data_IF_351596012484
#
_entry.id   IF_351596012484
#
_cell.length_a   1.000
_cell.length_b   1.000
_cell.length_c   1.000
_cell.angle_alpha   90.00
_cell.angle_beta   90.00
_cell.angle_gamma   90.00
#
_symmetry.space_group_name_H-M   'P 1'
#
loop_
_entity.id
_entity.type
_entity.pdbx_description
1 polymer ?
#
# COMPACT_ATOMS: atom_id res chain seq x y z
N UNK A 1 15.86 -6.33 -48.75
CA UNK A 1 15.95 -7.03 -47.44
C UNK A 1 16.17 -5.78 -46.63
N UNK A 2 15.03 -6.04 -45.90
CA UNK A 2 15.11 -5.16 -44.51
C UNK A 2 15.52 -6.35 -43.79
N UNK A 3 17.00 -6.39 -42.94
CA UNK A 3 17.62 -6.77 -41.82
C UNK A 3 16.60 -6.71 -40.89
N UNK A 4 15.46 -7.43 -40.62
CA UNK A 4 15.02 -7.56 -39.22
C UNK A 4 16.25 -8.49 -38.25
N UNK A 5 16.34 -7.85 -37.46
CA UNK A 5 17.71 -8.38 -36.25
C UNK A 5 16.47 -9.25 -35.74
N UNK A 6 16.77 -10.74 -35.11
CA UNK A 6 16.22 -11.23 -34.72
C UNK A 6 16.05 -10.46 -32.66
N UNK A 7 14.96 -10.37 -32.19
CA UNK A 7 14.28 -9.88 -31.17
C UNK A 7 15.51 -10.87 -29.89
N UNK A 8 16.15 -9.45 -28.78
CA UNK A 8 17.08 -9.92 -27.93
C UNK A 8 16.48 -11.12 -27.08
N UNK A 9 16.92 -12.21 -27.05
CA UNK A 9 16.48 -12.82 -25.94
C UNK A 9 16.21 -12.12 -24.84
N UNK A 10 14.96 -12.41 -24.05
CA UNK A 10 15.06 -11.79 -22.38
C UNK A 10 16.05 -12.51 -21.27
N UNK A 11 16.53 -12.09 -20.73
CA UNK A 11 18.00 -12.13 -19.48
C UNK A 11 17.28 -13.59 -19.15
N UNK A 12 18.58 -14.43 -18.86
CA UNK A 12 18.17 -16.05 -19.09
C UNK A 12 17.43 -15.86 -17.71
N UNK A 13 17.28 -15.54 -16.05
CA UNK A 13 16.34 -16.02 -15.39
C UNK A 13 14.48 -15.52 -15.93
N UNK A 14 14.51 -15.15 -16.99
CA UNK A 14 12.92 -15.15 -17.51
C UNK A 14 12.90 -16.66 -18.21
N UNK A 15 13.77 -17.46 -18.32
CA UNK A 15 13.54 -18.45 -19.54
C UNK A 15 13.29 -19.75 -19.30
N UNK A 16 14.19 -20.13 -18.10
CA UNK A 16 14.58 -21.52 -17.99
C UNK A 16 13.86 -22.58 -17.05
N UNK A 17 12.82 -21.94 -16.41
CA UNK A 17 11.22 -22.86 -15.65
C UNK A 17 10.22 -22.00 -15.27
N UNK A 18 9.41 -22.97 -15.27
CA UNK A 18 8.05 -22.43 -14.64
C UNK A 18 7.83 -22.05 -13.82
N UNK A 19 7.70 -20.60 -13.56
CA UNK A 19 8.00 -20.19 -12.43
C UNK A 19 7.16 -20.36 -11.04
N UNK A 20 7.64 -21.17 -9.83
CA UNK A 20 6.95 -21.68 -8.84
C UNK A 20 6.58 -20.69 -7.51
N UNK A 21 5.73 -20.62 -6.77
CA UNK A 21 5.54 -19.93 -5.69
C UNK A 21 6.91 -19.82 -4.76
N UNK A 22 7.59 -20.87 -4.94
CA UNK A 22 9.02 -21.15 -3.96
C UNK A 22 10.28 -19.98 -4.42
N UNK A 23 10.33 -20.14 -5.96
CA UNK A 23 11.20 -18.85 -6.94
C UNK A 23 10.49 -17.41 -6.40
N UNK A 24 9.34 -17.41 -6.49
CA UNK A 24 8.65 -15.89 -5.96
C UNK A 24 9.22 -15.84 -4.55
N UNK A 25 8.70 -16.45 -3.45
CA UNK A 25 9.15 -16.14 -2.00
C UNK A 25 10.64 -16.06 -2.06
N UNK A 26 11.67 -16.92 -2.64
CA UNK A 26 13.11 -16.51 -2.51
C UNK A 26 13.44 -15.35 -3.01
N UNK A 27 13.13 -15.07 -4.33
CA UNK A 27 13.28 -13.27 -4.77
C UNK A 27 12.75 -12.97 -3.89
N UNK A 28 11.45 -12.36 -3.29
CA UNK A 28 11.00 -11.60 -2.14
C UNK A 28 12.03 -11.45 -1.18
N UNK A 29 12.26 -12.74 -0.33
CA UNK A 29 13.17 -12.95 1.10
C UNK A 29 14.65 -11.82 0.29
N UNK A 30 15.24 -12.36 -0.67
CA UNK A 30 16.41 -11.98 -1.36
C UNK A 30 16.55 -10.00 -1.66
N UNK A 31 15.26 -9.94 -1.78
CA UNK A 31 15.18 -8.32 -2.29
C UNK A 31 15.29 -7.95 -0.74
N UNK A 32 14.74 -8.22 0.27
CA UNK A 32 14.82 -7.80 1.24
C UNK A 32 16.12 -7.33 2.02
N UNK A 33 16.67 -8.85 1.70
CA UNK A 33 18.01 -8.85 2.53
C UNK A 33 19.03 -7.32 1.73
N UNK A 34 18.86 -7.77 0.21
CA UNK A 34 19.76 -6.58 -0.66
C UNK A 34 19.32 -5.18 0.03
N UNK A 35 17.79 -4.66 0.15
CA UNK A 35 17.35 -3.60 -0.04
C UNK A 35 18.12 -3.16 1.35
N UNK A 36 17.58 -4.10 2.55
CA UNK A 36 18.61 -3.84 4.11
C UNK A 36 19.74 -3.82 3.77
N UNK A 37 20.53 -4.56 3.67
CA UNK A 37 22.01 -4.34 3.17
C UNK A 37 22.64 -3.19 2.13
N UNK A 38 22.36 -2.81 1.27
CA UNK A 38 22.01 -1.61 0.34
C UNK A 38 21.83 0.27 1.63
N UNK A 39 20.59 -0.08 2.16
CA UNK A 39 20.53 0.76 3.31
C UNK A 39 21.69 1.50 4.25
N UNK A 40 21.84 -0.07 5.10
CA UNK A 40 23.18 -0.19 5.64
C UNK A 40 24.66 0.25 5.66
N UNK A 41 25.11 -0.07 4.06
CA UNK A 41 25.77 0.35 3.76
C UNK A 41 26.11 1.81 3.60
N UNK A 42 24.77 2.42 2.32
CA UNK A 42 24.58 3.32 2.28
C UNK A 42 25.06 4.56 4.05
N UNK A 43 23.84 4.38 5.02
CA UNK A 43 24.03 4.69 6.23
C UNK A 43 25.80 4.56 6.95
N UNK A 44 26.28 3.35 6.79
CA UNK A 44 28.05 3.57 7.10
C UNK A 44 29.10 4.34 6.25
N UNK A 45 28.55 4.84 4.84
CA UNK A 45 29.87 5.68 3.87
C UNK A 45 29.54 7.10 4.14
N UNK A 46 27.70 7.10 4.26
CA UNK A 46 27.59 8.64 4.09
C UNK A 46 26.90 9.32 5.53
N UNK A 47 27.09 10.43 5.60
CA UNK A 47 26.44 10.98 7.08
C UNK A 47 25.05 11.36 7.11
N UNK A 48 24.60 11.18 7.90
CA UNK A 48 23.00 11.49 8.12
C UNK A 48 22.86 12.96 7.98
N UNK A 49 21.54 13.52 7.44
CA UNK A 49 20.58 14.49 7.50
C UNK A 49 20.28 15.15 8.36
N UNK A 50 20.14 13.89 9.71
CA UNK A 50 19.25 14.13 10.61
C UNK A 50 19.86 13.24 11.77
N UNK A 51 20.36 13.80 12.69
CA UNK A 51 20.53 12.87 13.95
C UNK A 51 19.48 12.38 15.24
N UNK A 52 18.44 12.70 14.54
CA UNK A 52 16.71 12.18 15.35
C UNK A 52 17.00 10.61 15.89
N UNK A 53 17.32 10.17 14.72
CA UNK A 53 17.61 8.29 15.20
C UNK A 53 18.54 7.91 16.12
N UNK A 54 20.02 8.82 16.33
CA UNK A 54 20.63 8.48 17.39
C UNK A 54 20.36 8.92 19.01
N UNK A 55 19.77 10.19 18.99
CA UNK A 55 19.07 10.94 19.98
C UNK A 55 17.70 9.90 20.52
N UNK A 56 17.03 9.08 19.70
CA UNK A 56 16.01 7.97 20.10
C UNK A 56 16.78 6.44 20.33
N UNK A 57 18.21 6.27 19.92
CA UNK A 57 18.70 4.63 20.46
C UNK A 57 19.94 5.03 21.09
N UNK A 58 19.89 4.33 22.31
CA UNK A 58 20.90 4.55 23.35
C UNK A 58 22.00 3.67 22.68
N UNK A 59 23.46 3.99 23.42
CA UNK A 59 24.40 3.02 23.05
C UNK A 59 23.89 1.55 23.37
N UNK A 60 23.91 0.38 22.25
CA UNK A 60 23.62 -0.90 22.59
C UNK A 60 24.45 -1.75 23.83
N UNK A 61 25.83 -0.94 23.78
CA UNK A 61 26.99 -1.97 24.91
C UNK A 61 27.71 -0.83 25.56
N UNK A 62 28.21 -1.17 26.85
CA UNK A 62 29.74 -0.75 26.69
C UNK A 62 30.69 -0.91 26.01
N UNK A 63 30.66 -1.61 24.84
CA UNK A 63 31.83 -1.84 24.03
C UNK A 63 31.64 -0.80 23.09
N UNK A 64 32.81 0.11 22.34
CA UNK A 64 32.33 1.11 20.91
C UNK A 64 32.32 0.29 19.72
N UNK A 65 32.92 -1.32 19.38
CA UNK A 65 32.78 -1.80 18.17
C UNK A 65 31.33 -2.16 18.14
N UNK A 66 30.99 -2.50 18.96
CA UNK A 66 29.26 -2.82 18.59
C UNK A 66 28.69 -2.27 18.69
N UNK A 67 28.59 -0.64 19.24
CA UNK A 67 27.87 0.46 18.81
C UNK A 67 28.12 0.98 17.04
N UNK A 68 29.06 0.67 16.89
CA UNK A 68 29.66 1.42 15.73
C UNK A 68 28.88 0.31 14.73
N UNK A 69 28.94 -0.66 14.91
CA UNK A 69 28.22 -1.71 13.65
C UNK A 69 26.55 -1.96 13.58
N UNK A 70 26.29 -2.35 15.41
CA UNK A 70 24.62 -2.52 15.86
C UNK A 70 24.01 -1.39 15.33
N UNK A 71 24.33 -0.01 15.88
CA UNK A 71 23.14 1.22 15.50
C UNK A 71 22.88 1.51 14.39
N UNK A 72 23.94 1.72 13.07
CA UNK A 72 23.68 2.09 11.83
C UNK A 72 22.82 1.19 11.22
N UNK A 73 23.09 0.04 11.71
CA UNK A 73 22.11 -1.56 11.21
C UNK A 73 20.52 -1.45 11.56
N UNK A 74 20.30 -0.54 13.12
CA UNK A 74 18.98 -0.19 13.66
C UNK A 74 18.25 0.94 13.11
N UNK A 75 19.24 2.30 13.32
CA UNK A 75 18.95 3.03 12.79
C UNK A 75 18.39 3.07 11.12
N UNK A 76 18.94 2.24 10.15
CA UNK A 76 17.88 2.40 8.89
C UNK A 76 16.78 2.08 9.06
N UNK A 77 16.50 1.39 10.07
CA UNK A 77 15.12 0.90 9.73
C UNK A 77 13.93 1.81 10.84
N UNK A 78 14.44 2.94 11.42
CA UNK A 78 13.88 3.63 12.43
C UNK A 78 14.37 5.37 12.11
N UNK A 79 13.76 5.37 10.87
CA UNK A 79 13.43 6.78 9.77
C UNK A 79 11.98 7.11 9.98
N UNK A 80 11.91 8.45 9.95
CA UNK A 80 10.34 8.64 9.51
C UNK A 80 8.89 8.55 10.56
N UNK A 81 8.56 7.85 9.53
CA UNK A 81 6.99 7.38 10.41
C UNK A 81 7.13 6.19 11.19
N UNK A 82 8.57 5.72 11.32
CA UNK A 82 8.70 4.65 12.07
C UNK A 82 8.90 5.22 13.57
N UNK A 83 9.36 6.25 13.69
CA UNK A 83 9.37 6.90 15.38
C UNK A 83 7.87 6.90 16.22
N UNK A 84 6.84 6.86 15.47
CA UNK A 84 5.64 7.06 15.46
C UNK A 84 5.41 5.73 15.76
N UNK A 85 5.49 4.71 15.11
CA UNK A 85 5.43 3.37 15.32
C UNK A 85 6.08 2.79 16.43
N UNK A 86 7.10 3.15 16.33
CA UNK A 86 8.11 2.62 17.92
C UNK A 86 7.06 3.54 19.22
N UNK A 87 7.50 4.71 19.43
CA UNK A 87 6.36 4.97 20.23
C UNK A 87 5.38 4.57 20.64
N UNK A 88 4.30 4.56 19.75
CA UNK A 88 2.81 3.92 20.39
C UNK A 88 3.05 2.43 20.50
N UNK A 89 4.12 1.64 20.09
CA UNK A 89 4.83 0.62 20.34
C UNK A 89 5.11 0.36 21.91
N UNK A 90 5.70 1.56 22.44
CA UNK A 90 6.42 1.37 23.84
C UNK A 90 5.43 1.91 25.10
N UNK A 91 4.58 3.14 24.55
CA UNK A 91 3.72 4.05 25.38
C UNK A 91 2.76 3.95 25.14
N UNK A 92 2.13 3.35 23.47
CA UNK A 92 0.73 3.60 23.51
C UNK A 92 0.32 4.96 22.66
N UNK A 93 -0.61 5.37 22.68
CA UNK A 93 -1.07 6.98 21.69
C UNK A 93 -0.96 7.72 23.16
N UNK A 94 0.66 8.85 22.92
CA UNK A 94 0.13 9.33 23.64
C UNK A 94 -0.14 11.44 23.42
N UNK A 95 0.31 10.95 21.95
CA UNK A 95 0.24 12.80 21.30
C UNK A 95 -1.40 11.91 19.60
N UNK A 96 -1.92 13.55 20.00
CA UNK A 96 -3.14 13.60 18.87
C UNK A 96 -2.79 13.21 17.85
N UNK A 97 -1.66 13.71 17.22
CA UNK A 97 -1.18 13.34 15.96
C UNK A 97 -0.67 12.06 15.41
N UNK A 98 -0.80 11.27 16.58
CA UNK A 98 -0.01 9.89 16.25
C UNK A 98 -1.08 8.93 15.93
N UNK A 99 -2.63 9.70 16.14
CA UNK A 99 -3.58 8.45 15.82
C UNK A 99 -3.77 8.88 14.26
N UNK A 100 -2.79 9.45 13.19
CA UNK A 100 -3.00 9.02 12.41
C UNK A 100 -2.42 7.37 11.50
N UNK A 101 -1.63 7.04 12.86
CA UNK A 101 -0.92 5.73 12.74
C UNK A 101 -1.99 4.85 13.27
N UNK A 102 -2.39 3.95 12.46
CA UNK A 102 -3.19 2.63 12.94
C UNK A 102 -3.04 1.54 13.93
N UNK A 103 -3.68 1.27 14.83
CA UNK A 103 -2.89 0.42 15.81
C UNK A 103 -2.47 -1.36 16.06
N UNK A 104 -2.63 -2.06 15.05
CA UNK A 104 -2.21 -3.36 14.61
C UNK A 104 -1.14 -3.35 14.59
N UNK A 105 -0.17 -2.89 14.19
CA UNK A 105 1.20 -3.18 13.72
C UNK A 105 2.12 -2.56 14.61
N UNK A 106 1.72 -1.70 16.10
CA UNK A 106 3.11 -1.41 16.80
C UNK A 106 2.05 -2.07 17.84
N UNK A 107 1.13 -2.80 17.84
CA UNK A 107 0.41 -3.65 19.10
C UNK A 107 1.07 -5.30 18.63
N UNK A 108 1.35 -5.46 17.33
CA UNK A 108 1.86 -6.98 17.00
C UNK A 108 2.90 -6.67 17.37
N UNK A 109 4.27 -5.64 17.20
CA UNK A 109 5.01 -5.41 17.66
C UNK A 109 5.40 -5.86 19.31
N UNK A 110 4.65 -4.97 19.69
CA UNK A 110 4.94 -5.04 21.73
C UNK A 110 4.66 -6.52 21.65
N UNK A 111 3.93 -7.23 20.95
CA UNK A 111 3.61 -8.56 21.18
C UNK A 111 4.38 -9.87 21.07
N UNK A 112 4.95 -9.32 19.74
CA UNK A 112 6.03 -10.06 19.50
C UNK A 112 7.75 -9.96 20.16
N UNK A 113 7.84 -8.82 20.89
CA UNK A 113 8.91 -8.68 21.34
C UNK A 113 8.74 -9.22 22.82
N UNK A 114 7.39 -8.96 23.01
CA UNK A 114 7.20 -9.31 24.72
C UNK A 114 7.44 -11.46 24.41
N UNK A 115 6.87 -11.87 23.49
CA UNK A 115 7.06 -13.14 23.49
C UNK A 115 8.53 -13.66 23.36
N UNK A 116 9.24 -12.67 22.67
CA UNK A 116 10.54 -13.65 22.08
C UNK A 116 11.66 -12.90 22.50
N UNK A 117 12.15 -11.87 23.59
CA UNK A 117 12.99 -11.51 23.98
C UNK A 117 12.62 -11.36 25.36
N UNK A 118 11.08 -11.84 26.00
CA UNK A 118 10.80 -12.21 27.56
C UNK A 118 10.57 -10.65 28.21
N UNK A 119 10.55 -9.67 27.59
CA UNK A 119 10.82 -8.03 27.96
C UNK A 119 10.61 -7.02 26.95
N UNK A 120 9.87 -6.36 26.93
CA UNK A 120 9.62 -5.18 25.59
C UNK A 120 10.90 -4.19 25.50
N UNK A 121 11.97 -4.85 25.65
CA UNK A 121 12.87 -3.19 25.33
C UNK A 121 12.48 -3.17 23.74
N UNK A 122 13.19 -1.29 23.98
CA UNK A 122 13.13 -0.20 22.34
C UNK A 122 13.17 -1.30 21.57
N UNK A 123 14.68 -1.54 21.46
CA UNK A 123 15.46 -2.41 20.25
C UNK A 123 14.48 -3.73 19.75
N UNK A 124 13.82 -4.76 20.80
CA UNK A 124 13.14 -5.47 20.79
C UNK A 124 11.83 -5.40 19.69
N UNK A 125 11.19 -4.69 19.83
CA UNK A 125 9.88 -3.62 19.34
C UNK A 125 10.66 -3.92 17.82
N UNK A 126 11.52 -2.92 18.27
CA UNK A 126 11.79 -2.01 16.59
C UNK A 126 12.35 -3.16 15.85
N UNK A 127 12.99 -3.76 15.84
CA UNK A 127 13.17 -5.65 15.59
C UNK A 127 12.06 -6.63 15.09
N UNK A 128 11.04 -6.32 16.32
CA UNK A 128 9.76 -7.07 16.01
C UNK A 128 9.18 -6.14 14.72
N UNK A 129 9.04 -4.95 14.82
CA UNK A 129 8.07 -4.13 13.63
C UNK A 129 8.92 -4.77 12.26
N UNK A 130 10.14 -3.99 12.05
CA UNK A 130 11.01 -4.98 10.93
C UNK A 130 10.54 -5.88 10.16
N UNK A 131 10.70 -7.30 11.64
CA UNK A 131 10.58 -8.64 11.24
C UNK A 131 9.13 -8.62 11.06
N UNK A 132 8.44 -8.20 11.13
CA UNK A 132 6.87 -8.75 11.17
C UNK A 132 6.51 -7.36 9.32
N UNK A 133 7.12 -6.79 9.05
CA UNK A 133 7.30 -6.08 7.91
C UNK A 133 7.93 -6.78 6.94
N UNK A 134 8.47 -7.46 6.91
CA UNK A 134 9.22 -8.37 5.91
C UNK A 134 8.62 -9.84 5.59
N UNK A 135 8.54 -10.17 6.62
CA UNK A 135 7.45 -11.31 6.74
C UNK A 135 6.58 -10.82 6.21
N UNK A 136 5.48 -10.13 6.30
CA UNK A 136 4.36 -9.83 5.58
C UNK A 136 4.85 -9.58 4.02
N UNK A 137 5.99 -8.59 3.67
CA UNK A 137 6.35 -8.50 2.05
C UNK A 137 6.48 -9.43 1.30
N UNK A 138 7.43 -10.48 2.15
CA UNK A 138 7.12 -11.80 1.48
C UNK A 138 5.85 -12.08 1.05
N UNK A 139 5.51 -12.80 2.23
CA UNK A 139 3.70 -13.50 2.00
C UNK A 139 3.11 -12.59 1.32
N UNK A 140 2.89 -11.27 0.93
CA UNK A 140 1.99 -10.45 0.35
C UNK A 140 2.99 -10.95 -1.37
N UNK A 141 3.75 -11.09 -1.50
CA UNK A 141 4.69 -11.36 -3.33
C UNK A 141 3.46 -12.61 -3.68
N UNK A 142 3.76 -13.62 -2.80
CA UNK A 142 2.94 -15.05 -2.84
C UNK A 142 1.66 -14.66 -2.59
N UNK A 143 0.90 -14.03 -1.82
CA UNK A 143 -0.69 -13.28 -2.03
C UNK A 143 -0.89 -12.89 -3.62
N UNK A 144 0.09 -12.04 -4.00
CA UNK A 144 -0.39 -11.67 -5.26
C UNK A 144 0.46 -12.61 -6.57
N UNK A 145 1.14 -13.36 -6.46
CA UNK A 145 0.97 -14.42 -7.42
C UNK A 145 -0.12 -15.38 -7.07
N UNK A 146 -0.44 -15.52 -5.94
CA UNK A 146 -1.82 -16.63 -6.56
C UNK A 146 -2.71 -16.13 -6.50
N UNK A 147 -3.57 -14.50 -6.36
CA UNK A 147 -4.06 -13.50 -6.85
C UNK A 147 -4.28 -13.65 -7.86
N UNK A 148 -3.35 -13.37 -8.74
CA UNK A 148 -3.07 -12.78 -10.38
C UNK A 148 -3.13 -14.27 -11.19
N UNK A 149 -2.77 -15.77 -10.73
CA UNK A 149 -3.37 -16.80 -10.92
C UNK A 149 -5.15 -17.85 -10.82
N UNK A 150 -5.54 -16.92 -9.83
CA UNK A 150 -6.74 -17.34 -9.93
C UNK A 150 -7.27 -16.32 -10.96
N UNK A 151 -7.29 -15.33 -11.00
CA UNK A 151 -7.58 -14.27 -11.71
C UNK A 151 -7.28 -14.56 -13.50
N UNK A 152 -6.40 -14.72 -13.39
CA UNK A 152 -5.64 -15.50 -15.16
C UNK A 152 -4.76 -17.01 -14.95
N UNK A 153 -5.89 -18.15 -15.18
CA UNK A 153 -5.64 -18.89 -14.47
C UNK A 153 -4.34 -19.95 -15.70
N UNK A 154 -4.55 -19.40 -16.58
CA UNK A 154 -4.00 -19.59 -18.64
C UNK A 154 -2.45 -18.69 -18.49
N UNK A 155 -2.44 -18.21 -17.37
CA UNK A 155 -1.05 -17.21 -17.45
C UNK A 155 -0.23 -16.90 -16.48
N UNK A 156 0.35 -18.39 -15.82
CA UNK A 156 1.76 -18.71 -15.35
C UNK A 156 2.86 -17.38 -15.28
N UNK A 157 3.20 -17.08 -16.70
CA UNK A 157 4.20 -15.98 -16.97
C UNK A 157 3.84 -14.58 -16.21
N UNK A 158 2.47 -14.50 -16.50
CA UNK A 158 2.08 -13.10 -16.19
C UNK A 158 1.85 -13.19 -14.61
N UNK A 159 1.18 -14.36 -13.38
CA UNK A 159 1.51 -13.75 -11.92
C UNK A 159 2.92 -13.92 -11.95
N UNK A 160 3.87 -14.64 -12.31
CA UNK A 160 5.35 -14.61 -11.96
C UNK A 160 5.76 -12.75 -12.12
N UNK A 161 5.42 -12.21 -13.57
CA UNK A 161 5.97 -10.87 -13.70
C UNK A 161 5.47 -9.90 -12.41
N UNK A 162 4.34 -10.44 -12.44
CA UNK A 162 3.41 -9.52 -11.57
C UNK A 162 4.02 -8.85 -10.04
N UNK A 163 4.11 -10.26 -9.52
CA UNK A 163 5.61 -11.00 -8.28
C UNK A 163 5.91 -9.96 -8.47
N UNK A 164 7.13 -9.98 -9.33
CA UNK A 164 8.54 -9.52 -9.78
C UNK A 164 8.32 -7.99 -9.65
N UNK A 165 7.14 -7.27 -10.55
CA UNK A 165 7.26 -6.12 -10.05
C UNK A 165 6.95 -5.27 -8.73
N UNK A 166 6.21 -6.57 -8.21
CA UNK A 166 5.82 -5.94 -6.48
C UNK A 166 7.61 -6.17 -5.93
N UNK A 167 7.86 -7.36 -6.47
CA UNK A 167 9.00 -7.63 -5.48
C UNK A 167 9.97 -5.86 -5.78
N UNK A 168 10.16 -5.93 -6.72
CA UNK A 168 11.47 -4.54 -7.25
C UNK A 168 10.27 -3.11 -6.84
N UNK A 169 9.28 -3.04 -5.95
CA UNK A 169 8.75 -2.05 -6.25
C UNK A 169 9.13 -0.79 -5.66
N UNK A 170 8.42 0.14 -6.54
CA UNK A 170 9.34 1.80 -6.21
C UNK A 170 9.74 1.91 -4.11
N UNK A 171 8.61 2.01 -3.62
CA UNK A 171 8.66 1.56 -2.37
C UNK A 171 9.17 0.90 -1.34
N UNK A 172 10.51 0.69 -1.84
CA UNK A 172 11.30 -0.64 -1.31
C UNK A 172 11.94 -0.77 0.01
N UNK A 173 12.26 0.72 0.63
CA UNK A 173 12.68 0.50 2.60
C UNK A 173 11.61 0.94 2.97
N UNK A 174 10.47 1.70 2.40
CA UNK A 174 9.14 1.73 3.50
C UNK A 174 8.36 -0.07 3.55
N UNK A 175 8.66 -0.81 2.81
CA UNK A 175 8.70 -1.84 2.60
C UNK A 175 9.40 -3.04 3.71
N UNK A 176 10.38 -2.47 3.66
CA UNK A 176 11.45 -3.34 5.11
C UNK A 176 11.85 -2.78 5.89
N UNK A 177 11.37 -1.20 6.42
CA UNK A 177 11.59 -0.59 7.94
C UNK A 177 10.19 -1.17 8.14
N UNK A 178 10.41 -0.47 10.04
CA UNK A 178 8.98 -0.80 10.94
C UNK A 178 7.86 0.26 10.14
N UNK A 179 7.17 -0.77 9.53
CA UNK A 179 6.29 0.46 8.58
C UNK A 179 4.88 -0.54 8.23
N UNK A 180 3.68 0.19 8.00
CA UNK A 180 2.34 -0.28 7.74
C UNK A 180 2.29 -1.23 6.84
N UNK A 181 2.61 -0.70 5.69
CA UNK A 181 2.97 -0.80 4.09
C UNK A 181 2.83 -2.29 3.82
N UNK A 182 3.54 -2.76 4.31
CA UNK A 182 3.79 -4.48 3.71
C UNK A 182 2.70 -5.25 4.51
N UNK A 183 2.31 -5.08 6.13
CA UNK A 183 1.32 -6.14 6.30
C UNK A 183 0.04 -5.50 5.94
N UNK A 184 0.05 -4.27 5.45
CA UNK A 184 -1.39 -3.93 4.71
C UNK A 184 -1.75 -4.73 3.08
N UNK A 185 -0.49 -4.51 3.01
CA UNK A 185 -0.54 -4.84 1.21
C UNK A 185 -0.81 -7.06 1.10
N UNK A 186 0.04 -7.66 2.32
CA UNK A 186 -0.61 -8.98 2.60
C UNK A 186 -2.44 -9.27 3.20
N UNK A 187 -2.86 -8.34 4.01
CA UNK A 187 -4.08 -8.86 4.07
C UNK A 187 -4.95 -7.94 3.12
N UNK A 188 -4.38 -7.21 2.16
CA UNK A 188 -5.14 -6.75 0.84
C UNK A 188 -5.03 -7.57 -0.21
N UNK A 189 -3.63 -8.21 -0.77
CA UNK A 189 -4.07 -9.50 -1.39
C UNK A 189 -4.63 -10.47 -1.01
N UNK A 190 -4.51 -11.01 0.03
CA UNK A 190 -5.16 -11.83 0.61
C UNK A 190 -6.42 -12.24 0.18
N UNK A 191 -7.04 -10.73 0.94
CA UNK A 191 -8.25 -10.80 1.38
C UNK A 191 -9.02 -10.54 -0.50
N UNK A 192 -8.19 -9.90 -1.29
CA UNK A 192 -8.80 -10.09 -3.16
C UNK A 192 -8.39 -11.57 -3.44
N UNK A 193 -7.58 -12.18 -2.74
CA UNK A 193 -7.63 -13.40 -3.80
C UNK A 193 -8.60 -14.86 -2.92
N UNK A 194 -8.91 -14.59 -1.67
CA UNK A 194 -9.95 -14.71 -1.18
C UNK A 194 -11.30 -14.97 -1.76
N UNK A 195 -11.88 -13.38 -1.99
CA UNK A 195 -12.79 -13.12 -2.92
C UNK A 195 -12.64 -13.45 -4.09
N UNK A 196 -11.70 -13.72 -4.75
CA UNK A 196 -11.31 -13.66 -5.78
C UNK A 196 -11.97 -15.45 -5.83
N UNK A 197 -11.37 -16.22 -4.86
CA UNK A 197 -12.22 -17.64 -5.25
C UNK A 197 -13.87 -18.26 -4.55
N UNK A 198 -14.27 -16.83 -4.10
CA UNK A 198 -16.04 -16.76 -3.67
C UNK A 198 -15.66 -16.66 -2.45
N UNK A 199 -15.17 -16.81 -1.41
CA UNK A 199 -14.80 -16.70 -0.02
C UNK A 199 -14.99 -15.90 0.49
N UNK A 200 -16.02 -14.62 0.71
CA UNK A 200 -16.67 -13.67 1.05
C UNK A 200 -16.29 -13.47 2.21
N UNK A 201 -16.76 -14.42 3.31
CA UNK A 201 -16.36 -13.50 4.74
C UNK A 201 -14.79 -14.22 5.42
N UNK A 202 -14.31 -14.74 4.61
CA UNK A 202 -12.53 -14.74 4.56
C UNK A 202 -12.04 -13.73 3.91
N UNK A 203 -12.29 -12.90 2.75
CA UNK A 203 -11.85 -11.39 2.17
C UNK A 203 -12.63 -10.27 3.56
N UNK A 204 -13.86 -10.43 4.19
CA UNK A 204 -14.01 -9.64 4.89
C UNK A 204 -13.43 -9.51 6.46
N UNK A 205 -12.90 -10.96 7.15
CA UNK A 205 -11.93 -10.92 8.36
C UNK A 205 -10.45 -10.44 7.94
N UNK A 206 -9.94 -10.63 6.39
CA UNK A 206 -9.18 -9.88 6.17
C UNK A 206 -8.69 -8.36 5.86
N UNK A 207 -9.60 -7.43 5.38
CA UNK A 207 -10.02 -6.41 5.21
C UNK A 207 -10.33 -5.71 6.30
N UNK A 208 -11.46 -6.33 7.20
CA UNK A 208 -11.57 -5.46 8.19
C UNK A 208 -10.09 -5.33 9.36
N UNK A 209 -9.21 -6.41 9.10
CA UNK A 209 -7.94 -6.85 10.05
C UNK A 209 -7.21 -5.78 9.41
N UNK A 210 -7.06 -5.28 7.92
CA UNK A 210 -6.89 -4.59 7.18
C UNK A 210 -6.74 -2.80 7.94
N UNK A 211 -8.57 -2.49 8.22
CA UNK A 211 -9.06 -1.63 8.28
C UNK A 211 -8.26 -0.39 10.30
N UNK A 212 -7.42 -2.12 10.59
CA UNK A 212 -6.70 -1.57 12.04
C UNK A 212 -5.23 -1.53 12.08
N UNK A 213 -4.70 -1.27 10.29
CA UNK A 213 -3.46 -1.34 10.08
C UNK A 213 -3.53 -0.04 8.94
N UNK A 214 -4.22 0.38 8.71
CA UNK A 214 -5.11 1.87 7.69
C UNK A 214 -6.69 2.63 7.55
N UNK A 215 -6.34 3.49 7.40
CA UNK A 215 -8.34 3.41 7.03
C UNK A 215 -8.43 3.76 5.78
N UNK A 216 -7.22 3.33 5.05
CA UNK A 216 -7.52 3.17 3.28
C UNK A 216 -8.18 1.59 2.96
N UNK A 217 -8.81 0.89 3.95
CA UNK A 217 -8.87 -0.48 3.73
C UNK A 217 -10.55 -0.30 3.30
N UNK A 218 -11.23 0.50 4.34
CA UNK A 218 -12.59 1.20 4.00
C UNK A 218 -12.84 0.49 2.72
N UNK A 219 -11.95 1.10 1.07
CA UNK A 219 -12.61 1.20 0.16
C UNK A 219 -12.72 -0.25 -0.39
N UNK A 220 -12.01 -1.58 0.00
CA UNK A 220 -12.64 -2.43 -0.18
C UNK A 220 -13.69 -3.13 0.00
N UNK A 221 -14.87 -2.31 0.74
CA UNK A 221 -16.73 -2.54 0.36
C UNK A 221 -17.11 -2.59 -0.86
N UNK A 222 -16.50 -1.76 -1.69
CA UNK A 222 -16.64 -1.31 -2.96
C UNK A 222 -16.56 -2.97 -4.08
N UNK A 223 -16.23 -4.13 -3.42
CA UNK A 223 -15.79 -5.19 -3.98
C UNK A 223 -17.52 -6.30 -3.27
N UNK A 224 -17.80 -6.08 -2.10
CA UNK A 224 -18.89 -6.63 -1.65
C UNK A 224 -20.29 -5.99 -2.46
N UNK A 225 -20.10 -4.73 -2.62
CA UNK A 225 -21.26 -4.20 -3.38
C UNK A 225 -21.53 -4.73 -4.59
N UNK A 226 -20.14 -4.48 -5.56
CA UNK A 226 -20.17 -4.69 -6.63
C UNK A 226 -20.49 -6.07 -7.16
N UNK A 227 -20.13 -6.90 -6.32
CA UNK A 227 -20.40 -9.08 -6.20
C UNK A 227 -21.89 -8.98 -6.23
N UNK A 228 -22.67 -8.29 -5.13
CA UNK A 228 -24.04 -8.12 -4.59
C UNK A 228 -24.80 -7.55 -5.48
N UNK A 229 -24.64 -6.26 -6.42
CA UNK A 229 -25.34 -5.82 -7.25
C UNK A 229 -24.98 -6.16 -8.77
N UNK A 230 -23.97 -5.81 -9.48
CA UNK A 230 -23.62 -6.31 -10.77
C UNK A 230 -23.79 -7.71 -11.15
N UNK A 231 -23.03 -8.54 -10.39
CA UNK A 231 -22.91 -10.14 -10.90
C UNK A 231 -24.74 -10.57 -10.45
N UNK A 232 -25.42 -10.08 -9.72
CA UNK A 232 -26.46 -10.31 -9.19
C UNK A 232 -27.65 -9.95 -10.63
N UNK A 233 -27.96 -8.66 -11.33
CA UNK A 233 -27.99 -8.02 -12.55
C UNK A 233 -28.05 -8.77 -13.46
N UNK A 234 -26.92 -9.65 -13.82
CA UNK A 234 -25.97 -10.53 -14.59
C UNK A 234 -27.32 -11.86 -15.00
N UNK A 235 -27.15 -12.41 -13.46
CA UNK A 235 -27.37 -14.40 -13.40
C UNK A 235 -28.54 -14.00 -12.87
N UNK A 236 -29.81 -12.49 -12.90
CA UNK A 236 -31.15 -12.77 -12.66
C UNK A 236 -31.92 -13.68 -12.46
N UNK A 237 -31.84 -14.07 -14.07
CA UNK A 237 -32.60 -15.54 -14.75
C UNK A 237 -32.35 -16.81 -14.06
N UNK A 238 -31.44 -16.91 -13.14
CA UNK A 238 -30.83 -17.95 -12.65
C UNK A 238 -31.13 -18.25 -11.05
N UNK A 239 -31.18 -16.90 -10.62
CA UNK A 239 -31.15 -17.23 -8.85
C UNK A 239 -32.89 -16.47 -8.55
N UNK A 240 -33.27 -17.17 -7.71
CA UNK A 240 -34.81 -17.05 -6.44
C UNK A 240 -34.39 -15.96 -5.69
N UNK A 241 -35.45 -15.41 -5.08
CA UNK A 241 -35.35 -14.26 -3.85
C UNK A 241 -35.06 -15.04 -2.66
N UNK A 242 -34.22 -16.08 -1.97
CA UNK A 242 -34.03 -16.78 -1.13
C UNK A 242 -32.66 -16.52 -1.52
N UNK A 243 -32.35 -16.53 -2.84
CA UNK A 243 -30.26 -15.89 -3.25
C UNK A 243 -30.15 -14.91 -2.99
N UNK A 244 -31.41 -13.90 -3.24
CA UNK A 244 -31.33 -12.67 -3.56
C UNK A 244 -30.81 -12.35 -1.56
N UNK A 245 -31.76 -12.78 -0.92
CA UNK A 245 -31.76 -12.01 0.25
C UNK A 245 -30.20 -12.80 1.23
N UNK A 246 -29.59 -13.83 1.01
CA UNK A 246 -28.70 -14.26 1.02
C UNK A 246 -26.96 -13.36 1.16
N UNK A 247 -27.73 -13.14 -0.66
CA UNK A 247 -26.31 -12.11 -1.23
C UNK A 247 -26.57 -11.21 -0.57
N UNK A 248 -27.38 -10.32 -0.42
CA UNK A 248 -27.97 -9.16 0.36
C UNK A 248 -27.51 -9.13 2.03
N UNK A 249 -27.62 -10.56 2.26
CA UNK A 249 -27.11 -10.41 3.97
C UNK A 249 -25.75 -10.68 4.07
N UNK A 250 -24.96 -11.32 3.29
CA UNK A 250 -23.81 -11.69 3.42
C UNK A 250 -22.82 -10.45 3.14
N UNK A 251 -23.47 -9.51 1.88
CA UNK A 251 -22.79 -8.29 1.25
C UNK A 251 -22.58 -6.96 2.54
N UNK A 252 -24.10 -7.04 3.47
CA UNK A 252 -24.36 -5.91 4.30
C UNK A 252 -22.82 -6.77 5.15
N UNK A 253 -23.22 -7.72 5.93
CA UNK A 253 -22.37 -8.20 6.75
C UNK A 253 -20.89 -8.11 6.84
N UNK A 254 -20.39 -8.46 5.45
CA UNK A 254 -19.17 -8.79 5.27
C UNK A 254 -18.48 -7.53 4.81
N UNK A 255 -19.38 -6.49 4.60
CA UNK A 255 -19.31 -4.65 4.51
C UNK A 255 -19.08 -4.08 5.78
N UNK A 256 -19.88 -4.29 7.18
CA UNK A 256 -19.86 -4.03 8.38
C UNK A 256 -18.60 -4.39 9.30
N UNK A 257 -18.25 -5.83 8.26
CA UNK A 257 -16.87 -6.34 9.15
C UNK A 257 -16.07 -5.70 8.80
N UNK A 258 -15.45 -5.14 7.48
CA UNK A 258 -14.28 -4.44 7.02
C UNK A 258 -14.35 -2.66 7.62
N UNK A 259 -15.51 -2.37 8.09
CA UNK A 259 -15.81 -1.24 8.51
C UNK A 259 -15.36 -0.96 10.35
N UNK A 260 -15.38 -2.04 10.68
CA UNK A 260 -14.85 -2.12 12.67
C UNK A 260 -13.79 -1.90 12.56
N UNK A 261 -12.47 -2.24 12.08
CA UNK A 261 -11.30 -1.56 12.34
C UNK A 261 -11.04 -0.44 11.90
N UNK A 262 -11.98 0.51 11.57
CA UNK A 262 -11.72 2.14 10.90
C UNK A 262 -12.61 2.78 12.11
N UNK A 263 -13.79 2.00 12.10
CA UNK A 263 -14.78 3.04 13.41
C UNK A 263 -14.50 2.71 14.39
N UNK A 264 -13.93 1.19 14.83
CA UNK A 264 -13.26 0.75 16.14
C UNK A 264 -12.37 1.69 16.56
N UNK A 265 -11.09 2.07 16.16
CA UNK A 265 -10.35 3.12 16.08
C UNK A 265 -10.54 4.51 16.13
N UNK A 266 -11.50 5.11 15.26
CA UNK A 266 -12.44 6.13 15.27
C UNK A 266 -13.30 6.67 16.74
N UNK A 267 -14.12 5.78 17.19
CA UNK A 267 -13.83 5.26 18.50
C UNK A 267 -13.55 5.68 19.64
N UNK A 268 -12.25 4.53 19.52
CA UNK A 268 -10.93 4.81 20.72
C UNK A 268 -10.71 6.23 20.55
N UNK A 269 -10.11 7.21 19.81
CA UNK A 269 -9.85 8.50 19.77
C UNK A 269 -11.10 9.11 20.20
N UNK A 270 -12.03 9.14 20.00
CA UNK A 270 -13.17 10.09 20.60
C UNK A 270 -13.53 9.64 21.65
N UNK A 271 -13.61 8.52 22.34
CA UNK A 271 -13.56 8.37 23.81
C UNK A 271 -12.43 9.32 24.57
N UNK A 272 -11.02 9.37 24.35
CA UNK A 272 -10.34 9.90 24.70
C UNK A 272 -10.18 11.17 24.45
N UNK A 273 -10.53 11.95 23.49
CA UNK A 273 -10.38 13.44 23.13
C UNK A 273 -11.73 14.07 23.09
N UNK A 274 -12.81 13.61 22.87
CA UNK A 274 -14.07 14.28 23.30
C UNK A 274 -14.55 14.45 25.01
N UNK A 275 -14.43 12.90 25.15
CA UNK A 275 -15.34 12.30 26.48
C UNK A 275 -13.99 12.88 27.75
N UNK A 276 -12.77 11.97 27.73
CA UNK A 276 -12.13 12.06 29.12
C UNK A 276 -10.87 13.27 29.07
N UNK A 277 -10.34 13.81 27.61
CA UNK A 277 -9.91 15.35 27.87
C UNK A 277 -10.21 16.33 27.94
N UNK A 278 -9.96 17.28 29.05
CA UNK A 278 -10.46 18.39 29.07
C UNK A 278 -9.36 19.81 29.07
N UNK A 279 -8.95 20.73 27.98
CA UNK A 279 -10.67 20.88 27.67
C UNK A 279 -11.13 20.02 26.46
N UNK A 280 -12.58 19.99 25.81
CA UNK A 280 -12.60 19.36 24.70
C UNK A 280 -12.11 19.74 23.43
N UNK A 281 -11.72 19.24 22.74
CA UNK A 281 -11.44 19.59 21.23
C UNK A 281 -12.75 20.15 20.34
N UNK A 282 -11.69 21.18 19.73
CA UNK A 282 -13.24 21.21 19.04
C UNK A 282 -13.80 20.36 17.39
N UNK A 283 -12.98 19.83 16.89
CA UNK A 283 -13.68 18.31 16.33
C UNK A 283 -15.33 17.74 16.47
N UNK A 284 -15.09 17.61 18.38
CA UNK A 284 -16.05 16.94 18.51
C UNK A 284 -17.33 17.22 18.40
N UNK A 285 -17.52 18.74 17.83
CA UNK A 285 -18.56 19.42 17.65
C UNK A 285 -18.68 19.55 16.56
N UNK A 286 -18.18 18.65 15.32
CA UNK A 286 -18.15 18.69 13.72
C UNK A 286 -20.21 17.69 13.81
N UNK A 287 -20.40 17.87 12.33
CA UNK A 287 -21.52 17.04 12.20
C UNK A 287 -21.01 15.68 12.36
N UNK A 288 -19.49 15.06 11.51
CA UNK A 288 -19.10 14.16 11.99
C UNK A 288 -17.78 14.11 12.86
N UNK A 289 -17.59 13.42 14.10
CA UNK A 289 -16.56 13.92 14.69
C UNK A 289 -15.05 13.33 14.17
N UNK A 290 -14.92 13.13 13.42
CA UNK A 290 -13.96 12.63 12.82
C UNK A 290 -12.29 12.77 13.37
N UNK A 291 -11.35 12.42 13.57
CA UNK A 291 -10.09 13.01 14.36
C UNK A 291 -9.47 13.40 12.97
N UNK A 292 -9.53 12.74 11.69
CA UNK A 292 -9.43 13.58 10.05
C UNK A 292 -9.98 14.53 9.63
N UNK A 293 -10.95 14.83 10.49
CA UNK A 293 -11.33 16.34 9.77
C UNK A 293 -10.71 17.54 10.77
N UNK A 294 -10.14 17.40 11.82
CA UNK A 294 -9.82 18.45 12.35
C UNK A 294 -8.83 19.07 11.51
N UNK A 295 -8.03 18.46 10.89
CA UNK A 295 -7.31 18.87 9.72
C UNK A 295 -7.30 20.28 8.70
N UNK A 296 -8.59 19.87 8.62
CA UNK A 296 -9.31 20.88 7.36
C UNK A 296 -10.15 22.02 8.51
N UNK A 297 -10.86 22.33 9.69
CA UNK A 297 -11.94 23.18 9.85
C UNK A 297 -11.54 24.19 10.58
N UNK A 298 -9.74 24.26 10.90
CA UNK A 298 -9.87 25.44 11.22
C UNK A 298 -9.88 27.00 10.42
N UNK A 299 -10.81 27.36 9.41
CA UNK A 299 -11.01 28.43 8.87
C UNK A 299 -12.32 28.88 9.19
N UNK A 300 -12.47 29.11 10.57
CA UNK A 300 -13.54 30.08 10.92
C UNK A 300 -12.87 31.54 11.36
N UNK A 301 -13.36 32.42 11.08
CA UNK A 301 -13.30 33.46 11.14
C UNK A 301 -13.35 34.13 12.36
N UNK A 302 -12.02 34.23 12.86
CA UNK A 302 -12.56 35.46 14.13
C UNK A 302 -12.75 34.91 15.56
N UNK A 303 -11.98 34.66 16.34
CA UNK A 303 -11.87 34.56 17.96
C UNK A 303 -10.39 34.89 18.21
N UNK A 304 -9.85 35.17 19.37
CA UNK A 304 -8.68 35.38 19.87
C UNK A 304 -8.65 34.28 21.38
N UNK A 305 -8.01 33.32 20.92
CA UNK A 305 -7.56 32.47 21.54
C UNK A 305 -5.99 31.69 21.67
N UNK A 306 -4.98 33.07 20.95
CA UNK A 306 -3.69 32.56 20.86
C UNK A 306 -2.99 32.81 21.70
N UNK A 307 -2.98 31.60 23.01
CA UNK A 307 -1.93 31.30 23.78
C UNK A 307 -1.90 29.80 24.29
N UNK A 308 -1.32 29.30 23.62
CA UNK A 308 -0.51 28.07 23.57
C UNK A 308 -0.09 27.32 21.99
N UNK A 309 1.20 28.01 21.61
CA UNK A 309 2.37 27.50 20.65
C UNK A 309 1.11 26.75 19.31
N UNK A 310 1.66 27.62 18.33
CA UNK A 310 2.46 27.27 16.84
C UNK A 310 1.62 25.85 16.36
N UNK A 311 0.28 25.64 16.13
CA UNK A 311 -0.08 24.90 15.02
C UNK A 311 -0.77 25.19 13.91
N UNK A 312 -0.20 25.29 13.07
CA UNK A 312 -0.94 25.36 11.50
C UNK A 312 -1.25 24.46 11.61
N UNK A 313 -2.47 24.31 10.90
CA UNK A 313 -2.92 22.85 9.80
C UNK A 313 -2.25 21.64 9.85
N UNK A 314 -1.96 20.62 10.76
CA UNK A 314 -0.67 19.70 10.69
C UNK A 314 -0.37 18.74 9.46
N UNK A 315 -1.42 19.12 8.30
CA UNK A 315 -1.53 18.82 6.90
C UNK A 315 -2.05 19.31 5.79
N UNK A 316 -1.51 20.06 5.06
CA UNK A 316 -2.70 20.76 3.88
C UNK A 316 -3.05 19.75 3.16
N UNK A 317 -3.62 18.59 3.69
CA UNK A 317 -4.68 18.01 2.66
C UNK A 317 -6.22 18.18 2.94
N UNK A 318 -6.51 18.17 1.38
CA UNK A 318 -7.84 18.72 1.06
C UNK A 318 -7.86 18.53 -0.30
N UNK A 319 -9.35 18.89 -0.99
CA UNK A 319 -9.39 18.90 -2.43
C UNK A 319 -8.49 20.23 -3.30
N UNK A 320 -7.25 20.23 -3.93
CA UNK A 320 -6.21 20.64 -4.56
C UNK A 320 -5.80 21.35 -3.63
N UNK A 321 -6.22 21.35 -2.11
CA UNK A 321 -5.55 22.27 -1.18
C UNK A 321 -3.61 22.29 -1.46
N UNK A 322 -2.88 20.94 -1.93
CA UNK A 322 -1.70 20.82 -2.13
C UNK A 322 -1.58 21.52 -3.19
N UNK A 323 -1.57 22.60 -4.44
CA UNK A 323 -1.16 23.03 -5.96
C UNK A 323 -0.73 23.78 -5.33
N UNK A 324 0.69 24.04 -5.06
CA UNK A 324 1.51 25.45 -4.59
C UNK A 324 2.60 25.09 -5.71
N UNK A 325 2.97 26.19 -6.55
CA UNK A 325 4.16 26.33 -7.21
C UNK A 325 5.59 25.67 -6.99
N UNK A 326 5.37 25.84 -4.91
CA UNK A 326 6.38 25.02 -4.36
C UNK A 326 6.34 23.68 -4.46
N UNK A 327 5.72 22.58 -4.75
CA UNK A 327 5.81 21.50 -4.63
C UNK A 327 5.66 20.79 -5.86
N UNK A 328 6.43 22.10 -6.83
CA UNK A 328 6.26 21.56 -8.44
C UNK A 328 7.44 19.95 -8.46
N UNK A 329 8.52 19.91 -7.55
CA UNK A 329 9.77 18.74 -7.25
C UNK A 329 8.56 17.79 -7.15
N UNK A 330 8.03 17.81 -6.30
CA UNK A 330 7.39 16.69 -5.81
C UNK A 330 6.02 16.03 -6.69
N UNK A 331 5.64 16.89 -7.39
CA UNK A 331 4.56 16.60 -8.95
C UNK A 331 5.31 15.66 -9.74
N UNK A 332 6.96 16.26 -10.00
CA UNK A 332 7.41 15.72 -10.57
C UNK A 332 8.15 14.38 -10.41
N UNK A 333 8.43 13.88 -9.37
CA UNK A 333 8.62 12.46 -8.66
C UNK A 333 7.56 11.77 -8.73
N UNK A 334 6.23 12.25 -8.22
CA UNK A 334 5.21 11.38 -8.16
C UNK A 334 5.03 10.53 -9.61
N UNK A 335 5.04 11.93 -10.69
CA UNK A 335 4.54 11.74 -11.93
C UNK A 335 4.41 10.57 -12.79
N UNK A 336 5.23 9.68 -12.61
CA UNK A 336 5.32 8.22 -13.41
C UNK A 336 4.20 7.56 -12.68
N UNK A 337 4.43 7.64 -11.58
CA UNK A 337 3.32 6.23 -11.01
C UNK A 337 2.06 6.72 -11.37
N UNK A 338 1.64 8.13 -11.43
CA UNK A 338 0.50 8.76 -11.84
C UNK A 338 0.26 8.36 -13.45
N UNK A 339 1.49 8.79 -14.18
CA UNK A 339 0.87 8.37 -15.60
C UNK A 339 0.99 6.86 -16.00
N UNK A 340 1.72 6.47 -15.36
CA UNK A 340 1.40 4.80 -15.40
C UNK A 340 0.26 3.86 -15.10
N UNK A 341 -0.41 4.95 -13.98
CA UNK A 341 -1.69 4.54 -13.61
C UNK A 341 -2.52 5.08 -14.32
N UNK A 342 -3.13 6.13 -14.68
CA UNK A 342 -3.45 6.76 -15.92
C UNK A 342 -3.26 6.19 -17.43
N UNK A 343 -2.63 5.68 -18.01
CA UNK A 343 -2.29 4.91 -18.97
C UNK A 343 -2.64 3.30 -19.01
N UNK A 344 -2.74 2.74 -17.58
CA UNK A 344 -2.85 1.32 -17.28
C UNK A 344 -4.57 1.61 -17.14
N UNK A 345 -5.53 2.48 -16.49
CA UNK A 345 -6.78 2.20 -17.03
C UNK A 345 -7.24 2.77 -17.67
N UNK A 346 -6.38 3.63 -18.49
CA UNK A 346 -7.38 4.10 -19.81
C UNK A 346 -7.24 3.03 -20.78
N UNK A 347 -5.86 2.47 -20.95
CA UNK A 347 -5.76 1.07 -21.62
C UNK A 347 -6.74 0.08 -21.78
N UNK A 348 -7.54 -0.21 -20.73
CA UNK A 348 -8.58 -0.87 -20.06
C UNK A 348 -9.62 -0.70 -20.96
N UNK A 349 -10.14 0.54 -20.30
CA UNK A 349 -11.31 1.84 -20.38
C UNK A 349 -11.84 1.14 -21.95
N UNK A 350 -10.44 2.16 -22.61
CA UNK A 350 -9.93 1.89 -23.91
C UNK A 350 -10.83 0.85 -24.63
N UNK A 351 -10.30 -0.23 -24.22
CA UNK A 351 -11.03 -1.40 -25.22
C UNK A 351 -12.08 -1.94 -25.00
N UNK A 352 -13.21 -1.73 -23.72
CA UNK A 352 -13.97 -2.56 -23.50
C UNK A 352 -15.00 -0.91 -23.06
N UNK A 353 -15.13 0.09 -23.74
CA UNK A 353 -15.66 1.27 -23.06
C UNK A 353 -16.87 1.45 -22.39
N UNK A 354 -17.91 0.11 -23.09
CA UNK A 354 -19.64 0.24 -22.83
C UNK A 354 -19.57 -0.64 -21.55
N UNK A 355 -18.62 -1.69 -21.65
CA UNK A 355 -18.71 -2.32 -19.91
C UNK A 355 -17.89 -1.69 -19.01
N UNK A 356 -16.93 -0.43 -19.18
CA UNK A 356 -16.81 0.06 -18.26
C UNK A 356 -17.92 0.92 -17.70
N UNK A 357 -18.44 1.94 -18.34
CA UNK A 357 -19.62 2.76 -18.17
C UNK A 357 -20.93 2.22 -17.60
N UNK A 358 -20.80 0.79 -17.90
CA UNK A 358 -22.34 0.00 -17.51
C UNK A 358 -21.62 -1.06 -16.52
N UNK A 359 -20.20 -0.55 -15.57
CA UNK A 359 -20.17 -1.49 -14.55
C UNK A 359 -19.91 -2.81 -14.48
N UNK A 360 -20.02 -3.35 -15.79
CA UNK A 360 -19.62 -4.51 -16.26
C UNK A 360 -21.06 -5.20 -16.80
N UNK A 361 -22.30 -4.79 -16.62
CA UNK A 361 -23.75 -5.34 -16.95
C UNK A 361 -23.90 -5.45 -18.78
N UNK A 362 -22.80 -4.82 -19.23
CA UNK A 362 -23.50 -4.85 -20.78
C UNK A 362 -21.34 -5.10 -21.48
N UNK A 363 -21.51 -5.79 -21.89
CA UNK A 363 -20.13 -6.01 -22.96
C UNK A 363 -19.92 -6.23 -24.35
N UNK A 364 -19.12 -5.43 -25.05
CA UNK A 364 -18.73 -5.31 -26.31
C UNK A 364 -17.65 -6.07 -26.87
N UNK A 365 -17.59 -7.55 -26.79
CA UNK A 365 -16.17 -8.19 -27.11
C UNK A 365 -16.21 -8.12 -28.75
N UNK A 366 -15.20 -6.65 -28.80
CA UNK A 366 -14.60 -7.29 -30.29
C UNK A 366 -13.21 -8.16 -30.41
N UNK A 367 -14.03 -9.45 -31.04
CA UNK A 367 -12.92 -10.94 -31.13
C UNK A 367 -11.90 -10.63 -31.22
N UNK A 368 -11.11 -9.70 -32.04
CA UNK A 368 -9.69 -9.70 -32.44
C UNK A 368 -8.85 -9.45 -31.14
N UNK A 369 -8.89 -9.65 -29.78
CA UNK A 369 -7.38 -9.15 -29.43
C UNK A 369 -7.11 -10.04 -28.42
N UNK A 370 -5.82 -10.70 -28.48
CA UNK A 370 -4.87 -11.54 -28.06
C UNK A 370 -4.51 -11.24 -26.12
N UNK A 371 -5.04 -9.82 -25.62
CA UNK A 371 -4.23 -10.26 -24.59
C UNK A 371 -5.20 -10.42 -23.41
N UNK A 372 -4.95 -10.50 -22.14
CA UNK A 372 -5.87 -11.64 -21.07
C UNK A 372 -6.09 -10.36 -20.43
N UNK A 373 -5.60 -9.22 -19.68
CA UNK A 373 -5.78 -8.11 -19.54
C UNK A 373 -6.80 -7.80 -19.70
N UNK A 374 -7.20 -7.54 -21.09
CA UNK A 374 -8.32 -6.52 -21.19
C UNK A 374 -9.50 -7.25 -21.82
N UNK A 375 -9.92 -8.88 -21.68
CA UNK A 375 -10.69 -9.49 -21.77
C UNK A 375 -11.29 -10.09 -20.22
N UNK A 376 -10.86 -9.90 -19.52
CA UNK A 376 -11.34 -10.17 -18.02
C UNK A 376 -12.39 -9.85 -17.75
N UNK A 377 -13.52 -10.36 -17.46
CA UNK A 377 -14.65 -10.08 -16.36
C UNK A 377 -14.91 -9.47 -15.23
N UNK A 378 -13.36 -10.06 -14.34
CA UNK A 378 -14.05 -10.49 -13.18
C UNK A 378 -12.66 -9.48 -12.35
N UNK A 379 -11.75 -8.49 -13.66
CA UNK A 379 -11.01 -7.42 -13.62
C UNK A 379 -11.62 -6.07 -13.04
N UNK A 380 -12.85 -5.96 -13.33
CA UNK A 380 -13.42 -4.45 -13.36
C UNK A 380 -13.85 -3.66 -12.29
N UNK A 381 -13.60 -4.65 -10.55
CA UNK A 381 -13.28 -3.67 -9.52
C UNK A 381 -12.33 -3.46 -9.45
N UNK A 382 -11.34 -4.38 -9.28
CA UNK A 382 -9.41 -4.11 -9.27
C UNK A 382 -9.43 -2.66 -10.23
N UNK A 383 -9.98 -2.38 -11.44
CA UNK A 383 -9.83 -1.32 -11.94
C UNK A 383 -10.46 0.10 -11.14
N UNK A 384 -11.36 -0.23 -10.70
CA UNK A 384 -12.24 0.86 -10.02
C UNK A 384 -11.44 0.94 -9.07
N UNK A 385 -11.32 0.12 -8.10
CA UNK A 385 -10.34 0.63 -7.25
C UNK A 385 -8.87 1.18 -7.37
N UNK A 386 -8.50 1.08 -8.24
CA UNK A 386 -7.52 1.49 -9.00
C UNK A 386 -7.37 3.23 -9.16
N UNK A 387 -8.77 3.26 -10.02
CA UNK A 387 -9.70 4.53 -10.33
C UNK A 387 -9.42 5.25 -9.31
N UNK A 388 -10.54 5.09 -8.24
CA UNK A 388 -11.15 5.41 -7.14
C UNK A 388 -9.58 6.28 -6.32
N UNK A 389 -8.04 5.24 -6.24
CA UNK A 389 -7.27 5.60 -5.72
C UNK A 389 -6.52 6.73 -6.21
N UNK A 390 -6.30 6.47 -7.37
CA UNK A 390 -5.52 7.65 -8.57
C UNK A 390 -6.04 9.03 -8.18
N UNK A 391 -7.69 8.70 -7.98
CA UNK A 391 -7.99 10.21 -7.88
C UNK A 391 -8.32 11.15 -6.50
N UNK A 392 -8.29 10.08 -6.01
CA UNK A 392 -8.39 10.46 -4.36
C UNK A 392 -6.99 10.79 -4.21
N UNK A 393 -5.73 10.10 -4.45
CA UNK A 393 -4.26 10.45 -4.70
C UNK A 393 -4.00 11.86 -4.89
N UNK A 394 -4.42 12.64 -6.06
CA UNK A 394 -4.31 13.77 -7.05
C UNK A 394 -5.27 14.59 -6.26
N UNK A 395 -6.59 14.26 -5.98
CA UNK A 395 -6.91 15.59 -5.23
C UNK A 395 -6.62 16.10 -3.99
N UNK A 396 -6.53 14.87 -2.90
CA UNK A 396 -6.87 14.75 -1.55
C UNK A 396 -5.33 14.70 -0.29
N UNK A 397 -4.61 13.49 -1.59
CA UNK A 397 -3.07 13.51 -0.49
C UNK A 397 -1.87 14.04 -1.44
N UNK A 398 -1.41 14.21 -0.06
CA UNK A 398 0.15 14.60 -0.51
C UNK A 398 0.85 13.76 -1.59
N UNK A 399 0.68 14.20 -3.22
CA UNK A 399 1.02 13.45 -4.15
C UNK A 399 2.29 12.67 -4.35
N UNK A 400 3.39 13.04 -3.80
CA UNK A 400 4.59 11.96 -3.57
C UNK A 400 4.27 10.57 -2.85
N UNK A 401 2.72 10.68 -2.06
CA UNK A 401 2.80 9.31 -1.13
C UNK A 401 2.13 8.38 -2.25
N UNK A 402 2.53 8.52 -3.49
CA UNK A 402 1.43 8.05 -4.36
C UNK A 402 2.38 6.70 -4.30
N UNK A 403 3.61 6.30 -4.47
CA UNK A 403 4.68 5.27 -4.55
C UNK A 403 4.45 4.50 -3.68
N UNK A 404 4.12 5.38 -2.34
CA UNK A 404 4.19 4.07 -0.97
C UNK A 404 2.19 3.76 -1.07
N UNK A 405 1.82 4.79 -1.45
CA UNK A 405 0.13 4.28 -1.21
C UNK A 405 -0.35 2.93 -1.94
N UNK A 406 0.57 3.00 -3.51
CA UNK A 406 -0.18 2.39 -4.45
C UNK A 406 0.43 0.98 -4.62
N UNK A 407 1.51 0.85 -3.43
CA UNK A 407 2.08 -0.39 -3.48
C UNK A 407 1.35 -1.75 -3.00
N UNK A 408 0.15 -1.63 -2.65
CA UNK A 408 -1.02 -2.50 -2.30
C UNK A 408 -2.30 -2.67 -3.30
N UNK A 409 -1.86 -2.11 -4.31
CA UNK A 409 -2.85 -2.31 -5.51
C UNK A 409 -2.41 -2.53 -6.32
N UNK A 410 -3.31 -4.07 -6.56
CA UNK A 410 -3.08 -5.02 -7.99
C UNK A 410 -3.01 -4.70 -9.26
N UNK A 411 -3.49 -3.61 -9.52
CA UNK A 411 -3.68 -3.37 -11.16
C UNK A 411 -2.53 -2.92 -11.40
N UNK A 412 -1.93 -2.25 -10.65
CA UNK A 412 -0.39 -1.62 -10.78
C UNK A 412 0.51 -2.36 -11.53
N UNK A 413 0.57 -3.09 -10.81
CA UNK A 413 1.36 -4.62 -10.95
C UNK A 413 0.92 -5.81 -11.99
N UNK A 414 -0.43 -5.83 -12.59
CA UNK A 414 -0.61 -6.54 -13.45
C UNK A 414 -0.43 -5.81 -14.86
N UNK A 415 -0.73 -4.22 -14.78
CA UNK A 415 -0.42 -3.40 -16.21
C UNK A 415 1.06 -3.74 -16.55
N UNK A 416 2.11 -3.37 -15.18
CA UNK A 416 3.32 -3.36 -15.44
C UNK A 416 3.57 -4.91 -16.26
N UNK A 417 3.38 -6.04 -15.66
CA UNK A 417 3.56 -7.32 -15.99
C UNK A 417 3.08 -7.58 -17.01
N UNK A 418 1.90 -7.35 -18.11
CA UNK A 418 1.59 -7.16 -19.12
C UNK A 418 2.28 -6.14 -20.13
N UNK A 419 2.82 -4.97 -19.58
CA UNK A 419 4.03 -4.40 -20.34
C UNK A 419 5.00 -5.39 -20.59
N UNK A 420 5.44 -6.16 -19.49
CA UNK A 420 6.70 -6.70 -19.59
C UNK A 420 6.56 -8.33 -20.34
N UNK A 421 5.47 -8.45 -20.76
CA UNK A 421 5.07 -10.20 -21.32
C UNK A 421 5.28 -9.81 -22.50
N UNK A 422 5.45 -8.52 -23.12
CA UNK A 422 5.68 -8.25 -24.76
C UNK A 422 4.28 -8.45 -25.31
N UNK A 423 3.15 -8.51 -24.54
CA UNK A 423 1.25 -8.69 -24.83
C UNK A 423 1.09 -7.82 -26.07
N UNK A 424 1.84 -6.44 -26.13
CA UNK A 424 1.69 -4.96 -26.76
C UNK A 424 3.04 -4.90 -27.54
N UNK A 425 3.12 -5.56 -28.38
CA UNK A 425 3.98 -5.50 -29.95
C UNK A 425 4.30 -4.26 -30.37
N UNK A 426 3.74 -3.16 -29.92
CA UNK A 426 3.91 -1.68 -30.69
C UNK A 426 4.95 -0.80 -29.57
N UNK A 427 5.12 -1.35 -28.57
CA UNK A 427 6.00 0.12 -28.09
C UNK A 427 7.16 -1.05 -27.01
N UNK A 428 8.42 -1.74 -27.52
CA UNK A 428 9.48 -1.96 -27.00
C UNK A 428 10.82 -1.11 -26.56
N UNK A 429 10.04 -0.16 -26.16
CA UNK A 429 10.86 0.82 -25.57
C UNK A 429 10.43 1.55 -24.09
N UNK A 430 8.92 0.83 -24.13
CA UNK A 430 7.84 1.31 -22.43
C UNK A 430 8.48 0.03 -21.58
N UNK A 431 8.84 -1.03 -21.69
CA UNK A 431 9.05 -1.92 -21.33
C UNK A 431 10.92 -1.74 -20.86
N UNK A 432 11.93 -1.29 -21.40
CA UNK A 432 12.75 -0.89 -20.70
C UNK A 432 12.59 0.55 -19.81
N UNK A 433 12.39 1.57 -20.36
CA UNK A 433 11.57 2.81 -19.01
C UNK A 433 11.01 2.28 -18.02
N UNK A 434 10.31 1.34 -18.07
CA UNK A 434 9.34 0.70 -16.86
C UNK A 434 10.11 0.20 -15.89
N UNK A 435 10.83 -1.17 -16.35
CA UNK A 435 11.93 -1.47 -15.77
C UNK A 435 12.93 -0.71 -15.19
N UNK A 436 13.68 0.56 -15.81
CA UNK A 436 14.62 1.66 -15.78
C UNK A 436 13.76 2.03 -14.61
N UNK A 437 13.04 2.87 -14.26
CA UNK A 437 12.19 3.41 -13.29
C UNK A 437 12.04 2.81 -12.25
N UNK A 438 11.10 1.41 -12.34
CA UNK A 438 11.22 1.02 -10.79
C UNK A 438 12.66 0.29 -10.36
N UNK A 439 13.86 -0.44 -10.87
CA UNK A 439 14.96 -0.34 -10.40
C UNK A 439 15.23 0.83 -10.12
N UNK A 440 15.73 2.18 -10.65
CA UNK A 440 16.26 3.30 -10.34
C UNK A 440 15.90 3.64 -9.15
N UNK A 441 14.42 3.74 -9.11
CA UNK A 441 13.91 4.01 -7.86
C UNK A 441 13.84 3.88 -6.54
N UNK A 442 13.34 2.20 -6.93
CA UNK A 442 13.91 1.24 -5.78
C UNK A 442 15.27 1.39 -4.78
N UNK A 443 16.28 1.57 -5.46
CA UNK A 443 17.53 2.00 -5.35
C UNK A 443 17.85 3.34 -4.86
N UNK A 444 17.58 4.35 -5.38
CA UNK A 444 17.75 5.62 -4.78
C UNK A 444 17.09 5.97 -3.80
N UNK A 445 15.60 5.47 -3.89
CA UNK A 445 14.81 5.11 -2.52
C UNK A 445 15.52 5.06 -1.32
N UNK A 446 15.99 3.72 -1.52
CA UNK A 446 17.02 3.24 -0.35
C UNK A 446 17.97 4.12 -0.36
N UNK A 447 18.69 4.71 -0.83
CA UNK A 447 19.78 5.99 -0.28
C UNK A 447 19.12 7.05 0.09
N UNK A 448 18.34 7.42 -0.85
CA UNK A 448 17.52 8.82 0.05
C UNK A 448 17.02 8.85 1.37
N UNK A 449 16.29 7.29 2.17
CA UNK A 449 15.72 6.87 3.14
C UNK A 449 16.78 6.27 4.05
N UNK A 450 18.06 5.67 3.96
CA UNK A 450 18.85 5.54 4.59
C UNK A 450 19.39 6.73 5.34
N UNK A 451 19.72 7.62 4.38
CA UNK A 451 20.49 9.08 5.28
C UNK A 451 19.64 10.28 5.35
N UNK A 452 18.25 9.87 5.66
CA UNK A 452 17.26 10.96 5.93
C UNK A 452 16.66 11.89 5.46
N UNK A 453 17.11 11.25 4.12
CA UNK A 453 16.69 12.57 2.86
C UNK A 453 15.45 12.44 2.81
N UNK A 454 14.04 13.21 2.29
CA UNK A 454 12.95 12.59 1.94
C UNK A 454 13.07 12.07 0.85
N UNK A 455 12.56 10.58 0.90
CA UNK A 455 12.52 10.14 -0.52
C UNK A 455 11.28 9.95 -1.44
N UNK A 456 10.67 11.00 -1.19
CA UNK A 456 9.30 11.89 -1.73
C UNK A 456 9.79 13.17 -2.27
#
# INVERSE_FOLDING_TARGET
>A
MSNHEPPVPPPAFLSSSRPTLNTVLYLATLSRLLTWLLAYLCNLFVDDYDSASDTILPPLSSFPLVNYFARPALAVILRWDAFYFLHIAEEGYVYEQEHAFFPLVPALARVVARIVWLLSDRYAILIAGALIANISFVLAAGALYRLTYAIYPTQPRLAFLTAVAYIITPSGMFMTAFYTESPFALLTFWGMYEWARGRNWQAAVAWGMAGFVRSNAVVYIGFFVWDGTVMWFKDRRLYGFQSMISHLFTTICCSLMVLCGFVGFQWYGYQEYCVDFTPVRPWCNATAPLLYNWSTCCHGKGKPYALLTTQTPYRNNGFLRYYEIKQIPNFLFAAPMIGLSFVGIYSYARHDWRRFLTLGLRSCLNSTTTSPYHTNARLLPFVYLWLVLVLYCVTNMHVQVITRFFSSVPGVYWFVAEVWSGAQEKHGWADKVMTRYFVLYAMVGVILFANFFPPA
#
